data_IF_687704379858
#
_entry.id   IF_687704379858
#
_cell.length_a   1.000
_cell.length_b   1.000
_cell.length_c   1.000
_cell.angle_alpha   90.00
_cell.angle_beta   90.00
_cell.angle_gamma   90.00
#
_symmetry.space_group_name_H-M   'P 1'
#
loop_
_entity.id
_entity.type
_entity.pdbx_description
1 polymer ?
#
# COMPACT_ATOMS: atom_id res chain seq x y z
N UNK A 1 -4.74 -0.49 26.68
CA UNK A 1 -3.77 -0.73 27.20
C UNK A 1 -2.29 -0.96 25.80
N UNK A 2 -1.78 0.25 25.23
CA UNK A 2 -0.56 -0.73 24.68
C UNK A 2 0.47 -1.88 25.51
N UNK A 3 0.72 -2.55 25.09
CA UNK A 3 1.97 -3.13 25.78
C UNK A 3 3.14 -2.69 25.55
N UNK A 4 3.99 -1.75 26.78
CA UNK A 4 4.99 -0.94 26.14
C UNK A 4 6.41 -1.46 25.20
N UNK A 5 6.51 -3.20 25.22
CA UNK A 5 7.10 -3.79 24.90
C UNK A 5 8.36 -4.63 23.32
N UNK A 6 6.81 -4.05 22.43
CA UNK A 6 6.95 -4.84 20.90
C UNK A 6 7.54 -3.66 20.49
N UNK A 7 8.57 -3.75 19.64
CA UNK A 7 8.53 -2.62 18.53
C UNK A 7 7.68 -2.40 17.24
N UNK A 8 7.40 -1.06 16.88
CA UNK A 8 6.37 -1.23 15.78
C UNK A 8 6.72 -1.78 14.52
N UNK A 9 7.35 -2.48 14.00
CA UNK A 9 8.10 -2.77 12.79
C UNK A 9 6.72 -2.67 11.60
N UNK A 10 6.84 -1.31 10.68
CA UNK A 10 5.86 -1.90 10.32
C UNK A 10 6.28 -1.80 8.44
N UNK A 11 5.85 -2.56 7.75
CA UNK A 11 6.11 -2.88 6.20
C UNK A 11 5.49 -2.55 4.98
N UNK A 12 5.97 -1.90 4.45
CA UNK A 12 4.92 -0.93 3.30
C UNK A 12 5.15 -1.83 1.98
N UNK A 13 3.64 -1.89 2.14
CA UNK A 13 3.34 -2.71 0.64
C UNK A 13 3.30 -2.39 -0.63
N UNK A 14 4.08 -1.82 -1.55
CA UNK A 14 3.21 -1.03 -2.98
C UNK A 14 2.46 -1.88 -4.03
N UNK A 15 1.24 -1.76 -4.39
CA UNK A 15 0.70 -2.76 -5.11
C UNK A 15 1.13 -2.29 -6.31
N UNK A 16 1.70 -3.78 -7.30
CA UNK A 16 2.03 -3.28 -8.43
C UNK A 16 1.33 -2.68 -9.77
N UNK A 17 -0.07 -2.50 -9.37
CA UNK A 17 -0.74 -1.64 -10.33
C UNK A 17 -0.19 -0.37 -10.17
N UNK A 18 -0.41 0.70 -8.43
CA UNK A 18 0.56 1.74 -8.76
C UNK A 18 1.87 2.03 -9.14
N UNK A 19 2.87 0.85 -9.35
CA UNK A 19 4.30 0.91 -9.67
C UNK A 19 4.40 0.78 -11.43
N UNK A 20 2.80 0.45 -12.06
CA UNK A 20 2.81 0.32 -13.45
C UNK A 20 2.48 1.95 -13.99
N UNK A 21 1.04 2.27 -12.97
CA UNK A 21 0.91 3.73 -12.69
C UNK A 21 1.98 4.72 -12.81
N UNK A 22 2.53 4.85 -11.87
CA UNK A 22 3.70 5.86 -11.74
C UNK A 22 4.70 5.27 -12.83
N UNK A 23 5.09 4.31 -13.43
CA UNK A 23 5.82 3.94 -14.12
C UNK A 23 5.54 4.93 -15.79
N UNK A 24 4.29 4.74 -16.13
CA UNK A 24 3.34 5.70 -17.22
C UNK A 24 3.63 6.88 -16.75
N UNK A 25 2.98 7.54 -15.93
CA UNK A 25 2.99 9.02 -15.79
C UNK A 25 5.01 9.72 -15.52
N UNK A 26 5.64 8.96 -15.40
CA UNK A 26 7.32 8.89 -15.08
C UNK A 26 7.34 8.87 -16.42
N UNK A 27 7.26 8.82 -17.88
CA UNK A 27 7.33 8.20 -19.19
C UNK A 27 6.57 9.62 -19.73
N UNK A 28 5.51 10.22 -18.90
CA UNK A 28 4.25 11.43 -19.45
C UNK A 28 3.76 10.69 -20.14
N UNK A 29 2.34 12.13 -20.44
CA UNK A 29 1.41 11.92 -21.43
C UNK A 29 1.48 12.72 -21.92
N UNK A 30 0.97 12.42 -23.55
CA UNK A 30 0.86 13.48 -24.43
C UNK A 30 -0.97 14.26 -24.25
N UNK A 31 -1.00 15.09 -24.45
CA UNK A 31 -2.47 15.99 -24.62
C UNK A 31 -3.13 16.52 -23.35
N UNK A 32 -1.90 16.77 -22.20
CA UNK A 32 -2.39 17.28 -20.94
C UNK A 32 -2.78 18.27 -21.66
N UNK A 33 -4.01 19.38 -21.19
CA UNK A 33 -4.39 20.67 -21.45
C UNK A 33 -3.36 21.46 -20.33
N UNK A 34 -3.01 21.18 -19.21
CA UNK A 34 -1.58 21.70 -18.11
C UNK A 34 -0.54 21.21 -18.19
N UNK A 35 -0.08 21.54 -19.54
CA UNK A 35 1.81 20.77 -19.40
C UNK A 35 2.48 21.44 -18.29
N UNK A 36 2.49 22.76 -17.25
CA UNK A 36 3.06 22.92 -15.94
C UNK A 36 2.83 21.38 -14.78
N UNK A 37 1.57 21.24 -14.62
CA UNK A 37 0.87 20.20 -13.81
C UNK A 37 1.42 18.94 -14.75
N UNK A 38 1.13 18.56 -15.59
CA UNK A 38 1.94 17.44 -16.37
C UNK A 38 3.17 17.15 -15.98
N UNK A 39 4.14 18.10 -16.09
CA UNK A 39 5.54 18.20 -15.55
C UNK A 39 5.16 17.94 -14.17
N UNK A 40 4.96 18.62 -13.36
CA UNK A 40 4.93 18.67 -11.83
C UNK A 40 4.45 16.77 -11.36
N UNK A 41 3.53 16.67 -11.85
CA UNK A 41 2.95 15.27 -12.07
C UNK A 41 4.17 13.90 -12.09
N UNK A 42 4.66 14.32 -13.20
CA UNK A 42 5.97 13.33 -14.26
C UNK A 42 7.02 13.55 -13.52
N UNK A 43 7.44 14.45 -12.63
CA UNK A 43 8.83 14.42 -12.43
C UNK A 43 8.78 14.04 -10.66
N UNK A 44 7.66 14.20 -10.30
CA UNK A 44 7.28 13.39 -8.61
C UNK A 44 7.01 11.83 -9.08
N UNK A 45 6.81 11.30 -10.07
CA UNK A 45 7.11 10.07 -10.36
C UNK A 45 7.72 9.45 -10.62
N UNK A 46 8.95 10.03 -11.20
CA UNK A 46 9.96 9.82 -11.85
C UNK A 46 10.80 9.76 -10.12
N UNK A 47 10.36 10.75 -9.20
CA UNK A 47 11.22 10.35 -7.92
C UNK A 47 10.82 9.04 -7.38
N UNK A 48 9.21 8.61 -7.69
CA UNK A 48 9.11 7.59 -6.47
C UNK A 48 9.28 6.32 -7.00
N UNK A 49 9.73 6.32 -8.47
CA UNK A 49 10.03 5.27 -9.41
C UNK A 49 11.11 5.31 -8.72
N UNK A 50 12.18 6.26 -8.83
CA UNK A 50 13.59 5.84 -8.69
C UNK A 50 13.74 5.64 -7.15
N UNK A 51 12.93 6.09 -6.20
CA UNK A 51 12.68 5.40 -4.57
C UNK A 51 12.83 4.05 -5.02
N UNK A 52 11.55 3.72 -5.48
CA UNK A 52 11.30 2.14 -5.56
C UNK A 52 12.33 1.66 -5.75
N UNK A 53 12.96 1.55 -7.40
CA UNK A 53 13.58 0.91 -7.59
C UNK A 53 15.54 0.84 -6.79
N UNK A 54 15.59 2.03 -6.23
CA UNK A 54 16.83 1.83 -5.41
C UNK A 54 16.21 0.98 -3.78
N UNK A 55 15.37 1.03 -3.36
CA UNK A 55 14.95 0.40 -2.13
C UNK A 55 14.77 -1.23 -2.61
N UNK A 56 14.40 -1.52 -3.69
CA UNK A 56 14.19 -2.78 -3.93
C UNK A 56 15.33 -3.57 -4.35
N UNK A 57 16.31 -2.73 -4.97
CA UNK A 57 17.92 -3.69 -5.16
C UNK A 57 18.84 -3.45 -3.84
N UNK A 58 18.50 -2.32 -3.05
CA UNK A 58 19.25 -2.57 -1.47
C UNK A 58 18.38 -3.17 -0.70
N UNK A 59 17.40 -4.15 -1.13
CA UNK A 59 16.67 -5.23 -0.28
C UNK A 59 15.85 -4.75 0.90
N UNK A 60 15.53 -3.36 1.21
CA UNK A 60 15.17 -2.75 2.15
C UNK A 60 14.11 -3.77 2.97
N UNK A 61 14.38 -4.79 4.26
CA UNK A 61 13.03 -5.94 4.69
C UNK A 61 12.20 -5.26 4.52
N UNK A 62 11.86 -3.81 5.06
CA UNK A 62 10.20 -2.93 4.62
C UNK A 62 9.50 -2.63 3.83
N UNK A 63 9.94 -2.86 2.67
CA UNK A 63 9.67 -2.78 1.24
C UNK A 63 9.00 -3.56 0.99
N UNK A 64 7.80 -3.65 -0.04
CA UNK A 64 7.30 -5.26 -0.83
C UNK A 64 6.66 -4.45 -1.58
N UNK A 65 6.49 -5.37 -3.20
CA UNK A 65 5.80 -5.46 -4.08
C UNK A 65 4.42 -6.44 -3.62
N UNK A 66 3.30 -5.67 -4.03
CA UNK A 66 1.81 -7.12 -4.06
C UNK A 66 1.54 -6.71 -5.39
N UNK A 67 1.15 -8.16 -5.36
CA UNK A 67 0.29 -8.28 -6.53
C UNK A 67 -1.55 -8.27 -6.49
N UNK A 68 -2.19 -8.40 -7.40
CA UNK A 68 -3.33 -8.20 -7.46
C UNK A 68 -4.38 -9.55 -7.09
N UNK A 69 -3.02 -10.47 -6.71
CA UNK A 69 -3.64 -11.71 -6.49
C UNK A 69 -3.16 -11.18 -4.89
N UNK A 70 -2.73 -10.54 -4.36
CA UNK A 70 -2.02 -11.08 -2.73
C UNK A 70 -0.65 -11.64 -2.41
N UNK A 71 0.09 -11.85 -3.62
CA UNK A 71 1.30 -12.51 -3.59
C UNK A 71 2.47 -11.46 -2.88
N UNK A 72 3.31 -11.58 -2.42
CA UNK A 72 4.52 -10.38 -1.93
C UNK A 72 5.89 -11.20 -2.84
N UNK A 73 6.39 -10.03 -3.13
CA UNK A 73 7.16 -9.88 -4.30
C UNK A 73 8.71 -9.11 -3.15
N UNK A 74 9.87 -9.84 -3.20
CA UNK A 74 10.99 -9.52 -3.16
C UNK A 74 11.69 -8.53 -3.83
N UNK A 75 11.20 -8.56 -4.97
CA UNK A 75 12.08 -8.04 -6.63
C UNK A 75 10.67 -7.80 -7.50
N UNK A 76 10.98 -6.58 -7.71
CA UNK A 76 9.93 -6.20 -9.19
C UNK A 76 10.18 -6.39 -10.38
N UNK A 77 11.47 -7.79 -10.72
CA UNK A 77 12.12 -8.11 -11.52
C UNK A 77 11.21 -8.95 -12.58
N UNK A 78 10.57 -9.51 -11.72
CA UNK A 78 9.83 -10.81 -12.55
C UNK A 78 8.39 -11.03 -12.29
N UNK A 79 7.41 -11.23 -13.04
CA UNK A 79 6.37 -10.99 -12.80
C UNK A 79 5.61 -12.35 -13.62
N UNK A 80 5.53 -13.35 -12.13
CA UNK A 80 4.69 -14.65 -12.24
C UNK A 80 4.08 -14.93 -11.04
N UNK A 81 2.89 -15.66 -10.91
CA UNK A 81 1.42 -15.97 -10.59
C UNK A 81 1.19 -17.22 -10.24
N UNK A 82 0.70 -17.17 -8.89
CA UNK A 82 -0.01 -18.59 -8.21
C UNK A 82 -0.79 -18.39 -6.91
N UNK A 83 -1.29 -19.13 -6.57
CA UNK A 83 -2.87 -18.74 -5.89
C UNK A 83 -2.98 -19.53 -4.20
N UNK A 84 -3.36 -18.71 -3.61
CA UNK A 84 -3.96 -19.33 -2.38
C UNK A 84 -4.88 -18.03 -1.31
N UNK A 85 -5.94 -17.85 -0.42
CA UNK A 85 -6.64 -18.95 -0.40
C UNK A 85 -7.71 -17.75 0.50
N UNK A 86 -9.13 -18.19 0.99
CA UNK A 86 -9.92 -17.39 1.58
C UNK A 86 -9.88 -18.61 3.36
N UNK A 87 -10.41 -17.69 4.26
CA UNK A 87 -10.51 -18.84 5.49
C UNK A 87 -11.91 -18.02 6.21
N UNK A 88 -12.97 -18.61 6.58
CA UNK A 88 -13.99 -18.29 7.08
C UNK A 88 -13.67 -18.16 8.70
N UNK A 89 -14.65 -17.08 9.30
CA UNK A 89 -14.79 -16.73 10.82
C UNK A 89 -15.83 -17.24 11.32
N UNK A 90 -15.39 -17.96 12.30
CA UNK A 90 -16.44 -18.69 13.58
C UNK A 90 -16.14 -17.80 14.56
N UNK A 91 -17.10 -17.12 15.83
CA UNK A 91 -17.40 -16.56 16.85
C UNK A 91 -16.59 -17.99 17.90
N UNK A 92 -15.70 -17.45 18.66
CA UNK A 92 -15.41 -18.74 19.62
C UNK A 92 -16.67 -18.79 21.42
N UNK A 93 -17.33 -17.68 20.69
CA UNK A 93 -18.87 -17.21 22.32
C UNK A 93 -20.15 -17.96 21.08
N UNK A 94 -20.53 -18.05 21.40
CA UNK A 94 -22.27 -18.03 20.93
C UNK A 94 -22.72 -16.89 21.54
N UNK A 95 -22.97 -15.82 20.37
CA UNK A 95 -23.60 -14.63 20.27
C UNK A 95 -22.60 -13.66 21.17
N UNK A 96 -21.14 -13.74 20.76
CA UNK A 96 -20.15 -13.18 20.93
C UNK A 96 -19.97 -12.61 20.15
N UNK A 97 -19.54 -10.67 20.09
CA UNK A 97 -19.06 -10.09 18.64
C UNK A 97 -18.24 -10.52 18.44
N UNK A 98 -18.04 -10.62 16.60
CA UNK A 98 -17.07 -11.54 16.32
C UNK A 98 -15.66 -9.94 15.59
N UNK A 99 -14.45 -10.35 16.07
CA UNK A 99 -14.25 -9.80 16.01
C UNK A 99 -12.74 -10.17 15.17
N UNK A 100 -12.80 -9.07 13.86
CA UNK A 100 -11.65 -9.68 12.96
C UNK A 100 -10.58 -8.15 12.80
N UNK A 101 -9.35 -9.64 13.02
CA UNK A 101 -7.69 -9.24 13.10
C UNK A 101 -7.58 -8.37 11.85
N UNK A 102 -7.26 -7.15 11.39
CA UNK A 102 -6.50 -7.12 10.47
C UNK A 102 -5.02 -6.24 10.52
N UNK A 103 -4.07 -6.96 10.18
CA UNK A 103 -3.17 -6.35 10.16
C UNK A 103 -2.68 -5.41 9.04
N UNK A 104 -3.27 -4.65 8.01
CA UNK A 104 -3.07 -3.76 7.02
C UNK A 104 -4.06 -2.66 7.35
N UNK A 105 -2.74 -1.68 6.31
CA UNK A 105 -3.80 -0.23 6.82
C UNK A 105 -3.89 0.32 5.15
N UNK A 106 -4.94 0.58 4.85
CA UNK A 106 -5.00 1.25 3.23
C UNK A 106 -4.58 2.97 3.90
N UNK A 107 -3.18 3.06 2.93
CA UNK A 107 -2.75 4.58 3.60
C UNK A 107 -3.35 5.53 2.02
N UNK A 108 -4.45 6.45 2.00
CA UNK A 108 -5.11 7.12 0.73
C UNK A 108 -5.71 8.48 1.61
N UNK A 109 -5.66 9.27 0.91
CA UNK A 109 -6.60 10.69 0.93
C UNK A 109 -8.01 10.28 -0.05
N UNK A 110 -8.29 9.70 -1.01
CA UNK A 110 -9.20 9.15 -1.74
C UNK A 110 -10.36 8.48 -1.09
N UNK A 111 -11.50 9.70 -1.56
CA UNK A 111 -12.91 9.28 -1.13
C UNK A 111 -13.06 8.11 -1.27
N UNK A 112 -13.39 7.78 -2.25
CA UNK A 112 -13.85 6.15 -2.98
C UNK A 112 -13.12 5.32 -2.60
N UNK A 113 -11.75 4.94 -2.74
CA UNK A 113 -10.49 3.92 -1.97
C UNK A 113 -10.93 4.01 -0.65
N UNK A 114 -11.35 5.22 0.36
CA UNK A 114 -11.24 5.00 1.67
C UNK A 114 -13.28 4.25 1.86
N UNK A 115 -14.10 4.48 0.75
CA UNK A 115 -15.53 3.85 0.94
C UNK A 115 -15.12 2.23 0.28
N UNK A 116 -14.84 1.96 -0.75
CA UNK A 116 -14.08 0.78 -0.75
C UNK A 116 -13.62 -0.33 0.32
N UNK A 117 -12.37 0.23 0.83
CA UNK A 117 -11.89 -0.30 2.03
C UNK A 117 -12.83 -0.83 3.11
N UNK A 118 -13.97 0.67 3.70
CA UNK A 118 -14.52 0.63 4.76
C UNK A 118 -16.02 -0.32 4.22
N UNK A 119 -16.08 -0.95 3.25
CA UNK A 119 -17.31 -1.57 3.13
C UNK A 119 -16.51 -3.06 2.98
N UNK A 120 -15.10 -3.05 3.11
CA UNK A 120 -14.33 -4.76 3.34
C UNK A 120 -14.11 -4.94 4.34
N UNK A 121 -14.25 -3.93 5.97
CA UNK A 121 -13.50 -4.11 6.61
C UNK A 121 -11.68 -3.49 6.34
N UNK A 122 -11.39 -3.21 5.97
CA UNK A 122 -10.18 -2.64 5.52
C UNK A 122 -9.67 -1.67 6.50
N UNK A 123 -8.82 -1.21 7.37
CA UNK A 123 -8.89 0.33 8.18
C UNK A 123 -8.03 1.15 6.72
N UNK A 124 -8.42 2.14 7.05
CA UNK A 124 -8.17 3.49 5.96
C UNK A 124 -7.29 4.27 6.83
N UNK A 125 -6.28 5.27 6.46
CA UNK A 125 -5.65 6.29 6.97
C UNK A 125 -5.18 7.20 5.83
N UNK A 126 -5.48 8.36 6.17
CA UNK A 126 -4.54 9.31 5.54
C UNK A 126 -2.77 9.53 5.69
N UNK A 127 -2.32 9.78 4.99
CA UNK A 127 -0.49 9.77 5.14
C UNK A 127 -0.33 10.15 6.82
N UNK A 128 -0.80 11.43 6.64
CA UNK A 128 -0.42 12.34 7.63
C UNK A 128 -0.72 11.89 8.97
N UNK A 129 -1.68 11.66 9.09
CA UNK A 129 -2.60 11.02 10.20
C UNK A 129 -2.04 9.56 10.94
N UNK A 130 -1.57 9.27 9.77
CA UNK A 130 -1.25 7.83 9.52
C UNK A 130 0.46 8.18 10.76
N UNK A 131 1.65 9.19 10.16
CA UNK A 131 2.85 9.22 10.68
C UNK A 131 2.73 9.51 12.25
N UNK A 132 1.82 10.70 12.29
CA UNK A 132 1.62 11.07 14.17
C UNK A 132 0.91 9.52 14.76
N UNK A 133 0.22 8.97 14.18
CA UNK A 133 -0.06 7.76 15.15
C UNK A 133 1.63 6.65 14.86
N UNK A 134 2.09 6.57 14.62
CA UNK A 134 2.93 5.85 14.61
C UNK A 134 4.66 6.68 15.29
N UNK A 135 4.85 8.02 15.17
CA UNK A 135 5.41 8.30 15.69
C UNK A 135 7.24 8.78 15.00
N UNK A 136 6.69 8.74 14.03
CA UNK A 136 7.69 8.81 12.89
C UNK A 136 7.80 10.18 11.87
N UNK A 137 7.11 11.26 12.33
CA UNK A 137 7.20 12.59 11.83
C UNK A 137 6.92 13.87 12.76
#
# INVERSE_FOLDING_TARGET
MRRPDLLMVLFLHVSVAVITELDGLAKGQEGVSDVAHARQVQDRARAAVAFLEKSFESREPCIRALTSRGNTLESIAFRSEDTSGHKDFMPAERNGPVRLRREVVLLTDDRNLRVKALTRNVPVREIPAFLIWAKVG
#
